data_IF_307011972169
#
_entry.id   IF_307011972169
#
_cell.length_a   1.000
_cell.length_b   1.000
_cell.length_c   1.000
_cell.angle_alpha   90.00
_cell.angle_beta   90.00
_cell.angle_gamma   90.00
#
_symmetry.space_group_name_H-M   'P 1'
#
loop_
_entity.id
_entity.type
_entity.pdbx_description
1 polymer ?
#
# COMPACT_ATOMS: atom_id res chain seq x y z
N UNK A 1 -26.07 -5.68 -8.39
CA UNK A 1 -25.67 -4.78 -9.08
C UNK A 1 -25.08 -3.70 -8.13
N UNK A 2 -23.70 -3.41 -8.09
CA UNK A 2 -23.22 -2.10 -7.57
C UNK A 2 -24.26 -0.99 -8.20
N UNK A 3 -23.95 0.49 -7.16
CA UNK A 3 -24.30 1.42 -7.76
C UNK A 3 -23.73 1.70 -8.96
N UNK A 4 -24.46 2.62 -10.10
CA UNK A 4 -23.54 3.39 -11.00
C UNK A 4 -23.63 5.07 -10.79
N UNK A 5 -22.68 5.45 -11.37
CA UNK A 5 -22.54 6.99 -11.38
C UNK A 5 -22.92 7.58 -13.11
N UNK A 6 -23.37 8.83 -13.06
CA UNK A 6 -23.46 9.82 -14.16
C UNK A 6 -22.30 10.71 -14.20
N UNK A 7 -21.88 10.33 -15.72
CA UNK A 7 -20.91 11.46 -16.22
C UNK A 7 -22.15 12.43 -17.07
N UNK A 8 -21.52 13.72 -16.93
CA UNK A 8 -21.82 14.67 -17.65
C UNK A 8 -21.23 16.24 -17.46
N UNK A 9 -19.75 15.54 -18.30
CA UNK A 9 -18.56 16.55 -18.11
C UNK A 9 -19.62 17.81 -19.66
N UNK A 10 -18.84 18.98 -19.79
CA UNK A 10 -18.80 19.66 -20.71
C UNK A 10 -17.87 19.23 -21.78
N UNK A 11 -17.94 18.75 -22.93
CA UNK A 11 -17.67 18.23 -24.07
C UNK A 11 -16.89 19.70 -24.55
N UNK A 12 -15.87 19.22 -25.39
CA UNK A 12 -14.82 19.95 -26.66
C UNK A 12 -15.85 20.32 -27.72
N UNK A 13 -16.76 20.17 -28.31
CA UNK A 13 -17.23 20.19 -29.14
C UNK A 13 -16.53 19.48 -30.90
N UNK A 14 -16.20 18.73 -30.93
CA UNK A 14 -15.47 18.01 -31.91
C UNK A 14 -16.58 17.01 -33.00
N UNK A 15 -17.53 17.66 -34.03
CA UNK A 15 -18.30 17.65 -34.73
C UNK A 15 -17.73 16.38 -35.50
N UNK A 16 -16.19 16.41 -36.55
CA UNK A 16 -15.67 15.53 -36.87
C UNK A 16 -15.67 13.88 -36.29
N UNK A 17 -15.47 14.29 -34.96
CA UNK A 17 -15.24 12.94 -34.00
C UNK A 17 -16.57 12.08 -33.46
N UNK A 18 -17.68 13.18 -33.40
CA UNK A 18 -18.93 12.77 -33.50
C UNK A 18 -19.37 11.84 -34.35
N UNK A 19 -19.70 12.59 -35.84
CA UNK A 19 -20.03 11.98 -36.61
C UNK A 19 -19.19 10.99 -37.44
N UNK A 20 -18.02 10.69 -36.74
CA UNK A 20 -17.33 9.69 -37.24
C UNK A 20 -16.47 9.89 -38.64
N UNK A 21 -16.38 11.74 -38.61
CA UNK A 21 -15.72 11.90 -40.08
C UNK A 21 -14.02 11.67 -39.55
N UNK A 22 -13.59 11.34 -38.81
CA UNK A 22 -12.31 10.66 -38.35
C UNK A 22 -12.79 9.72 -37.13
N UNK A 23 -11.48 8.61 -37.50
CA UNK A 23 -11.70 7.35 -36.12
C UNK A 23 -10.63 7.55 -35.66
N UNK A 24 -10.62 8.25 -33.93
CA UNK A 24 -9.98 8.39 -33.38
C UNK A 24 -9.46 6.45 -32.66
N UNK A 25 -7.87 6.42 -32.25
CA UNK A 25 -7.38 5.02 -31.59
C UNK A 25 -8.30 4.36 -30.72
N UNK A 26 -9.10 4.85 -29.91
CA UNK A 26 -10.18 4.54 -29.04
C UNK A 26 -11.77 3.82 -29.36
N UNK A 27 -11.97 3.94 -30.82
CA UNK A 27 -12.75 4.10 -31.50
C UNK A 27 -12.88 2.48 -32.15
N UNK A 28 -13.46 1.33 -31.92
CA UNK A 28 -13.27 0.13 -32.49
C UNK A 28 -14.43 0.21 -34.11
N UNK A 29 -13.39 0.82 -35.09
CA UNK A 29 -14.23 0.94 -36.26
C UNK A 29 -15.49 -0.51 -37.01
N UNK A 30 -15.21 -1.22 -36.45
CA UNK A 30 -16.59 -2.67 -36.60
C UNK A 30 -17.52 -2.42 -36.04
N UNK A 31 -17.87 -1.41 -34.75
CA UNK A 31 -18.90 -1.33 -33.84
C UNK A 31 -19.70 0.19 -34.16
N UNK A 32 -18.82 0.85 -35.38
CA UNK A 32 -19.49 2.13 -35.63
C UNK A 32 -21.09 2.35 -36.02
N UNK A 33 -21.48 1.46 -36.70
CA UNK A 33 -22.85 0.34 -37.21
C UNK A 33 -23.82 0.57 -35.77
N UNK A 34 -23.15 0.47 -34.71
CA UNK A 34 -23.81 0.06 -33.60
C UNK A 34 -24.40 1.81 -33.06
N UNK A 35 -23.76 2.36 -33.95
CA UNK A 35 -24.12 4.12 -32.95
C UNK A 35 -25.04 4.24 -33.63
N UNK A 36 -25.83 5.04 -32.60
CA UNK A 36 -27.50 5.79 -33.00
C UNK A 36 -27.34 7.35 -33.08
N UNK A 37 -27.86 7.60 -34.17
CA UNK A 37 -27.84 9.14 -34.59
C UNK A 37 -29.63 9.78 -34.45
N UNK A 38 -29.39 10.81 -33.66
CA UNK A 38 -31.01 11.16 -33.28
C UNK A 38 -30.99 12.28 -33.72
N UNK A 39 -30.25 13.36 -34.18
CA UNK A 39 -30.10 14.61 -34.95
C UNK A 39 -28.37 14.84 -35.30
N UNK A 40 -29.15 14.91 -36.44
CA UNK A 40 -27.47 15.42 -37.14
C UNK A 40 -28.05 16.80 -38.22
N UNK A 41 -27.82 17.65 -37.69
CA UNK A 41 -27.95 19.08 -38.65
C UNK A 41 -26.95 19.90 -38.91
N UNK A 42 -26.22 20.10 -40.07
CA UNK A 42 -25.11 21.28 -40.00
C UNK A 42 -25.28 22.55 -39.51
N UNK A 43 -24.02 22.53 -38.58
CA UNK A 43 -23.78 23.93 -38.16
C UNK A 43 -24.38 25.19 -38.39
N UNK A 44 -24.41 25.44 -39.80
CA UNK A 44 -24.76 26.71 -40.78
C UNK A 44 -26.19 26.35 -40.93
N UNK A 45 -26.80 25.47 -41.13
CA UNK A 45 -28.52 25.43 -41.35
C UNK A 45 -28.99 25.62 -40.01
N UNK A 46 -28.07 24.86 -38.61
CA UNK A 46 -28.46 25.35 -37.57
C UNK A 46 -28.93 26.93 -37.31
N UNK A 47 -27.45 27.65 -37.74
CA UNK A 47 -27.51 28.65 -37.01
C UNK A 47 -28.62 29.70 -37.98
N UNK A 48 -28.60 28.76 -39.06
CA UNK A 48 -29.56 30.00 -40.21
C UNK A 48 -31.16 29.54 -39.84
N UNK A 49 -31.55 28.44 -39.32
CA UNK A 49 -33.45 28.13 -38.30
C UNK A 49 -33.15 29.17 -36.98
N UNK A 50 -31.92 29.14 -36.30
CA UNK A 50 -32.22 30.04 -34.71
C UNK A 50 -32.13 31.69 -35.02
N UNK A 51 -31.47 32.15 -35.80
CA UNK A 51 -30.90 33.46 -35.91
C UNK A 51 -30.92 34.09 -37.38
N UNK A 52 -31.41 33.13 -38.76
CA UNK A 52 -31.98 34.00 -39.97
C UNK A 52 -32.92 34.83 -39.89
N UNK A 53 -33.98 34.74 -39.41
CA UNK A 53 -34.93 35.89 -39.07
C UNK A 53 -34.52 37.10 -38.41
N UNK A 54 -33.79 37.02 -37.35
CA UNK A 54 -33.99 38.10 -36.67
C UNK A 54 -32.57 38.70 -37.23
N UNK A 55 -31.68 38.60 -37.78
CA UNK A 55 -30.47 38.65 -38.71
C UNK A 55 -31.23 39.85 -39.85
N UNK A 56 -32.02 38.96 -40.61
CA UNK A 56 -32.67 39.51 -41.43
C UNK A 56 -33.34 40.95 -41.15
N UNK A 57 -34.25 40.72 -40.04
CA UNK A 57 -34.82 42.10 -39.49
C UNK A 57 -33.65 42.88 -38.68
N UNK A 58 -32.78 42.29 -37.80
CA UNK A 58 -31.69 43.07 -37.96
C UNK A 58 -31.26 44.59 -39.15
N UNK A 59 -31.20 43.58 -39.87
CA UNK A 59 -30.55 44.23 -41.01
C UNK A 59 -31.22 45.50 -41.71
N UNK A 60 -32.23 44.63 -42.02
CA UNK A 60 -33.25 46.18 -42.77
C UNK A 60 -33.41 47.07 -42.12
N UNK A 61 -33.36 47.25 -40.53
CA UNK A 61 -33.21 48.04 -39.59
C UNK A 61 -31.70 48.78 -39.61
N UNK A 62 -30.74 48.50 -40.34
CA UNK A 62 -29.87 49.50 -40.29
C UNK A 62 -29.03 50.62 -41.68
N UNK A 63 -29.70 51.55 -41.55
CA UNK A 63 -29.31 52.39 -42.06
C UNK A 63 -28.00 52.73 -42.53
N UNK A 64 -27.00 52.16 -41.68
CA UNK A 64 -25.36 52.13 -42.14
C UNK A 64 -24.91 51.08 -42.71
N UNK A 65 -23.92 50.98 -43.56
CA UNK A 65 -24.09 49.42 -44.30
C UNK A 65 -23.07 48.91 -43.35
N UNK A 66 -21.54 49.81 -42.68
CA UNK A 66 -21.15 49.01 -41.65
C UNK A 66 -21.29 47.92 -40.20
N UNK A 67 -22.47 48.49 -40.10
CA UNK A 67 -23.61 47.70 -39.24
C UNK A 67 -24.34 46.69 -39.14
N UNK A 68 -24.76 46.29 -40.94
CA UNK A 68 -24.97 44.88 -41.33
C UNK A 68 -23.89 43.96 -40.99
N UNK A 69 -24.87 42.83 -40.49
CA UNK A 69 -24.07 41.37 -40.51
C UNK A 69 -24.36 40.49 -41.55
N UNK A 70 -23.28 39.89 -42.09
CA UNK A 70 -23.51 39.06 -43.18
C UNK A 70 -23.62 37.64 -42.45
N UNK A 71 -22.64 37.41 -42.14
CA UNK A 71 -23.04 36.65 -41.38
C UNK A 71 -22.68 35.90 -39.91
N UNK A 72 -24.08 35.54 -39.20
CA UNK A 72 -24.32 35.35 -37.49
C UNK A 72 -23.34 34.98 -36.92
N UNK A 73 -22.57 33.71 -37.72
CA UNK A 73 -21.93 32.28 -37.11
C UNK A 73 -20.59 32.97 -37.15
N UNK A 74 -20.13 33.32 -38.53
CA UNK A 74 -19.11 34.13 -38.13
C UNK A 74 -18.48 35.12 -37.20
N UNK A 75 -19.80 36.28 -36.84
CA UNK A 75 -19.59 37.05 -35.75
C UNK A 75 -19.36 36.48 -34.18
N UNK A 76 -20.07 35.44 -34.31
CA UNK A 76 -19.62 34.80 -33.01
C UNK A 76 -18.10 33.72 -33.04
N UNK A 77 -17.59 33.60 -34.64
CA UNK A 77 -16.49 33.19 -34.06
C UNK A 77 -15.49 34.26 -33.84
N UNK A 78 -15.89 35.33 -33.85
CA UNK A 78 -14.87 36.24 -34.82
C UNK A 78 -15.11 36.96 -32.77
N UNK A 79 -16.07 36.76 -31.99
CA UNK A 79 -16.28 37.29 -30.90
C UNK A 79 -15.30 37.46 -29.37
N UNK A 80 -14.97 38.42 -29.73
CA UNK A 80 -14.37 38.59 -27.91
C UNK A 80 -15.07 38.37 -26.70
N UNK A 81 -16.17 37.92 -26.81
CA UNK A 81 -16.99 37.78 -25.37
C UNK A 81 -16.97 36.71 -24.98
N UNK A 82 -16.33 35.22 -25.45
CA UNK A 82 -16.02 34.01 -25.16
C UNK A 82 -17.10 33.31 -25.10
N UNK A 83 -18.08 33.86 -26.17
CA UNK A 83 -19.82 32.92 -26.57
C UNK A 83 -18.71 32.01 -27.08
N UNK A 84 -19.14 30.73 -27.34
CA UNK A 84 -18.50 29.66 -28.54
C UNK A 84 -19.75 29.29 -29.49
N UNK A 85 -19.78 29.15 -30.62
CA UNK A 85 -20.67 28.83 -31.90
C UNK A 85 -21.31 27.52 -31.33
N UNK A 86 -21.31 27.09 -30.62
CA UNK A 86 -22.19 25.88 -29.72
C UNK A 86 -21.38 25.89 -28.30
N UNK A 87 -22.13 24.23 -27.88
CA UNK A 87 -21.96 23.62 -26.71
C UNK A 87 -22.15 22.31 -26.61
N UNK A 88 -20.96 21.64 -25.85
CA UNK A 88 -21.37 19.92 -26.15
C UNK A 88 -21.60 19.60 -24.40
N UNK A 89 -22.18 18.70 -24.30
CA UNK A 89 -22.48 17.83 -23.19
C UNK A 89 -22.05 16.11 -24.47
N UNK A 90 -21.33 15.68 -22.95
CA UNK A 90 -21.31 14.18 -23.10
C UNK A 90 -21.65 13.59 -21.81
N UNK A 91 -22.62 12.54 -22.13
CA UNK A 91 -23.46 12.12 -21.17
C UNK A 91 -23.56 10.51 -21.38
N UNK A 92 -22.70 10.43 -19.90
CA UNK A 92 -22.60 8.48 -19.75
C UNK A 92 -23.35 7.85 -18.42
N UNK A 93 -23.81 6.65 -18.35
CA UNK A 93 -23.84 6.04 -17.24
C UNK A 93 -23.14 4.68 -17.04
N UNK A 94 -22.47 5.41 -15.75
CA UNK A 94 -21.31 3.54 -15.37
C UNK A 94 -20.37 4.37 -15.87
N UNK A 95 -19.61 3.12 -15.28
CA UNK A 95 -17.93 3.06 -15.98
C UNK A 95 -17.27 2.21 -16.76
N UNK A 96 -16.68 1.89 -17.35
CA UNK A 96 -16.26 0.77 -18.04
C UNK A 96 -16.15 -0.43 -17.23
N UNK A 97 -16.02 -0.68 -16.30
CA UNK A 97 -15.80 -2.03 -15.22
C UNK A 97 -17.22 -1.84 -15.22
N UNK A 98 -18.51 -1.38 -14.93
CA UNK A 98 -19.55 -1.40 -14.65
C UNK A 98 -20.96 -1.75 -15.96
N UNK A 99 -20.52 -1.08 -17.11
CA UNK A 99 -20.96 -0.72 -18.28
C UNK A 99 -20.33 -0.83 -19.06
N UNK A 100 -19.54 -2.06 -19.48
CA UNK A 100 -18.83 -2.10 -20.96
C UNK A 100 -19.27 -2.03 -22.20
N UNK A 101 -19.05 -1.88 -23.14
CA UNK A 101 -20.30 -2.07 -24.78
C UNK A 101 -20.24 -3.20 -24.94
N UNK A 102 -19.01 -4.23 -24.62
CA UNK A 102 -19.10 -5.63 -25.08
C UNK A 102 -18.80 -6.08 -24.08
N UNK A 103 -18.91 -7.61 -24.26
CA UNK A 103 -18.36 -8.90 -23.16
C UNK A 103 -17.39 -9.38 -23.57
N UNK A 104 -16.61 -10.68 -23.11
CA UNK A 104 -15.37 -11.06 -23.67
C UNK A 104 -15.53 -11.99 -25.24
N UNK A 105 -16.53 -11.79 -25.67
CA UNK A 105 -17.26 -12.76 -26.77
C UNK A 105 -17.17 -11.57 -27.86
N UNK A 106 -17.40 -10.23 -27.70
CA UNK A 106 -17.43 -8.88 -28.37
C UNK A 106 -19.59 -8.96 -28.54
N UNK A 107 -20.15 -9.20 -27.94
CA UNK A 107 -21.19 -9.25 -27.75
C UNK A 107 -21.81 -7.69 -27.35
N UNK A 108 -22.78 -6.88 -27.45
CA UNK A 108 -23.02 -6.00 -26.56
C UNK A 108 -23.91 -6.73 -24.98
N UNK A 109 -23.21 -5.93 -24.47
CA UNK A 109 -23.88 -6.45 -22.82
C UNK A 109 -25.05 -6.04 -22.81
N UNK A 110 -25.96 -6.66 -21.29
CA UNK A 110 -26.57 -6.35 -20.78
C UNK A 110 -27.34 -5.14 -20.47
N UNK A 111 -25.73 -5.03 -19.91
CA UNK A 111 -25.91 -3.10 -19.07
C UNK A 111 -25.81 -2.00 -19.77
N UNK A 112 -25.08 -2.64 -21.07
CA UNK A 112 -25.21 -1.50 -22.63
C UNK A 112 -26.53 -1.58 -23.11
N UNK A 113 -27.03 -2.81 -23.38
CA UNK A 113 -28.44 -2.29 -23.78
C UNK A 113 -28.98 -1.18 -23.04
N UNK A 114 -29.12 -1.73 -21.17
CA UNK A 114 -30.19 -0.78 -20.60
C UNK A 114 -29.67 0.50 -20.13
N UNK A 115 -28.63 0.39 -20.95
CA UNK A 115 -27.63 2.30 -20.25
C UNK A 115 -28.19 3.08 -22.07
N UNK A 116 -28.49 2.42 -23.07
CA UNK A 116 -28.38 2.32 -24.50
C UNK A 116 -29.89 2.63 -24.50
N UNK A 117 -30.88 2.07 -23.75
CA UNK A 117 -32.44 2.52 -23.58
C UNK A 117 -32.59 3.71 -23.00
N UNK A 118 -31.92 3.87 -21.96
CA UNK A 118 -32.21 4.90 -20.63
C UNK A 118 -31.80 6.26 -21.75
N UNK A 119 -30.45 6.07 -22.47
CA UNK A 119 -29.70 7.63 -22.93
C UNK A 119 -30.63 7.94 -24.56
N UNK A 120 -31.29 6.62 -24.93
CA UNK A 120 -32.26 7.20 -25.84
C UNK A 120 -33.17 7.97 -25.35
N UNK A 121 -33.86 7.04 -24.61
CA UNK A 121 -35.16 7.88 -23.50
C UNK A 121 -34.67 9.77 -23.51
N UNK A 122 -33.87 9.83 -22.78
CA UNK A 122 -33.20 11.28 -22.47
C UNK A 122 -33.07 12.11 -23.42
N UNK A 123 -32.09 11.47 -24.53
CA UNK A 123 -32.22 11.97 -26.07
C UNK A 123 -32.97 12.89 -26.68
N UNK A 124 -34.19 11.47 -26.82
CA UNK A 124 -35.37 12.25 -27.51
C UNK A 124 -36.38 13.10 -26.66
N UNK A 125 -35.89 12.95 -25.39
CA UNK A 125 -37.11 14.07 -24.46
C UNK A 125 -36.31 15.33 -24.15
N UNK A 126 -34.88 15.47 -24.93
CA UNK A 126 -33.67 16.88 -24.86
C UNK A 126 -34.57 18.14 -25.04
N UNK A 127 -35.22 17.92 -26.36
CA UNK A 127 -35.51 19.27 -26.78
C UNK A 127 -36.59 20.11 -25.87
N UNK A 128 -37.54 18.84 -25.19
CA UNK A 128 -38.76 19.56 -24.60
C UNK A 128 -38.96 19.98 -23.59
N UNK A 129 -37.19 20.00 -22.45
CA UNK A 129 -36.71 20.32 -21.59
C UNK A 129 -36.16 21.25 -21.45
N UNK A 130 -35.27 21.72 -23.00
CA UNK A 130 -34.77 22.71 -23.41
C UNK A 130 -35.05 23.53 -24.36
N UNK A 131 -35.93 24.30 -23.97
CA UNK A 131 -36.59 24.82 -25.30
C UNK A 131 -35.75 26.06 -26.00
N UNK A 132 -34.46 26.90 -24.97
CA UNK A 132 -33.77 27.40 -25.98
C UNK A 132 -32.69 27.18 -25.94
N UNK A 133 -32.10 25.60 -25.93
CA UNK A 133 -31.03 25.13 -26.14
C UNK A 133 -31.69 24.52 -27.11
N UNK A 134 -30.97 24.65 -28.74
CA UNK A 134 -31.49 24.11 -29.77
C UNK A 134 -30.14 22.95 -30.31
N UNK A 135 -31.25 21.86 -30.28
CA UNK A 135 -30.60 20.57 -30.23
C UNK A 135 -29.99 20.25 -31.61
N UNK A 136 -29.25 20.57 -32.36
CA UNK A 136 -28.80 20.10 -33.52
C UNK A 136 -27.39 19.07 -34.08
N UNK A 137 -27.42 18.39 -33.02
CA UNK A 137 -26.52 17.69 -33.18
C UNK A 137 -26.22 16.55 -31.91
N UNK A 138 -26.80 15.18 -32.27
CA UNK A 138 -27.14 13.85 -30.74
C UNK A 138 -26.88 13.11 -31.44
N UNK A 139 -25.42 12.30 -31.07
CA UNK A 139 -24.95 10.98 -31.82
C UNK A 139 -24.58 9.90 -30.52
N UNK A 140 -25.23 8.63 -30.27
CA UNK A 140 -24.67 7.79 -29.28
C UNK A 140 -23.28 6.71 -30.06
N UNK A 141 -22.27 6.73 -29.26
CA UNK A 141 -21.57 6.03 -29.42
C UNK A 141 -21.69 4.82 -28.54
N UNK A 142 -21.81 3.64 -29.39
CA UNK A 142 -21.72 2.12 -28.91
C UNK A 142 -20.22 1.35 -29.79
N UNK A 143 -19.50 2.58 -29.99
CA UNK A 143 -17.79 1.84 -30.98
C UNK A 143 -16.50 2.12 -30.23
N UNK A 144 -16.87 2.38 -28.49
CA UNK A 144 -16.15 2.79 -27.84
C UNK A 144 -16.01 1.77 -26.58
N UNK A 145 -15.58 2.16 -25.38
CA UNK A 145 -15.64 2.04 -24.07
C UNK A 145 -16.65 1.55 -23.30
N UNK A 146 -17.09 2.37 -23.54
CA UNK A 146 -19.14 2.75 -22.67
C UNK A 146 -20.10 3.35 -23.78
N UNK A 147 -21.28 3.13 -23.22
CA UNK A 147 -22.04 3.74 -23.93
C UNK A 147 -21.94 5.10 -23.31
N UNK A 148 -22.40 6.16 -24.93
CA UNK A 148 -22.01 7.59 -23.86
C UNK A 148 -22.79 8.85 -25.77
N UNK A 149 -23.52 9.74 -25.12
CA UNK A 149 -23.93 10.41 -25.79
C UNK A 149 -23.08 11.77 -26.04
N UNK A 150 -23.59 12.05 -27.42
CA UNK A 150 -22.75 13.91 -27.25
C UNK A 150 -23.98 14.18 -27.68
N UNK A 151 -24.34 15.50 -27.51
CA UNK A 151 -25.59 16.55 -27.02
C UNK A 151 -24.67 17.91 -27.34
N UNK A 152 -24.41 18.24 -28.70
CA UNK A 152 -24.51 19.33 -29.32
C UNK A 152 -25.92 20.43 -29.32
N UNK A 153 -25.78 21.53 -28.70
CA UNK A 153 -26.43 22.90 -28.80
C UNK A 153 -26.26 24.40 -29.10
N UNK A 154 -27.17 25.12 -29.68
CA UNK A 154 -26.66 26.19 -29.81
C UNK A 154 -27.93 27.04 -28.77
N UNK A 155 -27.20 27.69 -27.56
CA UNK A 155 -28.27 28.55 -27.02
C UNK A 155 -28.87 29.87 -27.73
N UNK A 156 -30.27 29.67 -27.91
CA UNK A 156 -30.76 30.59 -28.38
C UNK A 156 -31.73 31.36 -27.17
N UNK A 157 -31.36 33.05 -27.57
CA UNK A 157 -31.78 33.67 -26.57
C UNK A 157 -32.25 34.80 -26.99
N UNK A 158 -33.73 35.50 -26.45
CA UNK A 158 -34.61 36.52 -27.35
C UNK A 158 -35.11 37.62 -26.47
N UNK A 159 -35.18 38.74 -27.14
CA UNK A 159 -35.58 39.86 -26.23
C UNK A 159 -34.36 40.65 -26.17
N UNK A 160 -33.29 41.16 -27.05
CA UNK A 160 -32.45 42.04 -26.55
C UNK A 160 -32.95 43.19 -27.15
N UNK A 161 -32.80 44.64 -26.81
CA UNK A 161 -32.80 46.15 -26.60
C UNK A 161 -32.49 46.46 -27.70
N UNK A 162 -31.11 46.31 -28.07
CA UNK A 162 -29.78 46.55 -28.78
C UNK A 162 -29.79 45.35 -29.80
N UNK A 163 -28.86 45.72 -30.99
CA UNK A 163 -28.33 44.70 -31.93
C UNK A 163 -29.33 43.80 -32.20
N UNK A 164 -29.02 42.51 -32.78
CA UNK A 164 -29.81 41.56 -32.60
C UNK A 164 -31.12 41.71 -31.78
N UNK A 165 -32.22 40.78 -31.96
CA UNK A 165 -33.21 40.76 -30.45
C UNK A 165 -32.99 39.61 -30.20
N UNK A 166 -32.66 38.38 -31.14
CA UNK A 166 -32.60 36.96 -30.95
C UNK A 166 -30.55 36.81 -30.83
N UNK A 167 -30.49 36.14 -30.15
CA UNK A 167 -28.79 35.95 -29.93
C UNK A 167 -28.15 34.59 -29.20
N UNK A 168 -26.84 34.09 -29.75
CA UNK A 168 -26.02 33.30 -28.89
C UNK A 168 -25.70 33.79 -28.26
N UNK A 169 -26.50 33.16 -26.44
CA UNK A 169 -26.20 33.31 -25.14
C UNK A 169 -26.55 32.82 -24.26
N UNK A 170 -26.04 31.75 -23.77
CA UNK A 170 -25.83 30.34 -22.54
C UNK A 170 -26.88 31.04 -21.70
N UNK A 171 -25.62 32.05 -20.58
CA UNK A 171 -26.49 33.11 -19.35
C UNK A 171 -27.92 33.12 -19.50
N UNK A 172 -28.48 34.00 -21.04
CA UNK A 172 -29.91 34.16 -20.89
C UNK A 172 -30.95 33.40 -21.55
N UNK A 173 -30.67 32.47 -22.14
CA UNK A 173 -31.28 30.93 -22.46
C UNK A 173 -31.29 30.42 -21.47
N UNK A 174 -31.04 30.36 -20.43
CA UNK A 174 -30.72 29.27 -19.10
C UNK A 174 -31.93 29.92 -18.30
N UNK A 175 -31.49 31.41 -18.07
CA UNK A 175 -32.45 32.64 -17.45
C UNK A 175 -33.82 32.85 -17.95
N UNK A 176 -33.78 32.58 -19.22
CA UNK A 176 -35.18 32.00 -20.11
C UNK A 176 -35.80 30.81 -19.83
N UNK A 177 -35.26 30.03 -19.75
CA UNK A 177 -35.76 28.48 -19.32
C UNK A 177 -36.37 28.49 -17.59
N UNK A 178 -36.15 29.76 -16.58
CA UNK A 178 -36.30 29.86 -15.53
C UNK A 178 -35.33 29.41 -14.38
N UNK A 179 -34.00 29.46 -14.55
CA UNK A 179 -32.88 29.61 -13.77
C UNK A 179 -32.54 30.61 -13.16
N UNK A 180 -32.15 30.74 -11.75
CA UNK A 180 -31.49 31.86 -11.26
C UNK A 180 -30.48 32.57 -11.78
N UNK A 181 -30.43 34.23 -11.42
CA UNK A 181 -29.11 34.56 -11.91
C UNK A 181 -28.23 34.16 -11.31
N UNK A 182 -26.82 33.85 -11.65
CA UNK A 182 -25.91 33.57 -10.76
C UNK A 182 -25.35 34.10 -10.15
N UNK A 183 -25.00 33.45 -8.43
CA UNK A 183 -24.78 34.36 -7.11
C UNK A 183 -23.32 34.51 -7.11
N UNK A 184 -22.88 33.20 -7.40
CA UNK A 184 -21.21 32.68 -7.30
C UNK A 184 -20.84 32.12 -8.78
N UNK A 185 -19.30 31.51 -9.16
CA UNK A 185 -19.35 31.11 -10.15
C UNK A 185 -19.18 29.57 -9.49
N UNK A 186 -20.00 28.63 -8.76
CA UNK A 186 -20.32 27.49 -8.08
C UNK A 186 -21.78 27.65 -7.96
N UNK A 187 -22.54 28.72 -8.07
CA UNK A 187 -23.73 29.04 -7.98
C UNK A 187 -24.06 29.68 -9.07
N UNK A 188 -24.84 29.36 -10.41
CA UNK A 188 -24.61 29.90 -11.56
C UNK A 188 -26.10 28.80 -12.57
N UNK A 189 -26.27 29.70 -13.78
CA UNK A 189 -27.05 29.18 -14.69
C UNK A 189 -27.14 27.25 -14.50
N UNK A 190 -25.95 27.55 -15.07
CA UNK A 190 -24.94 25.87 -16.09
C UNK A 190 -25.29 25.11 -15.06
N UNK A 191 -24.60 25.27 -14.01
CA UNK A 191 -24.56 24.54 -12.29
C UNK A 191 -26.26 24.15 -12.21
N UNK A 192 -26.82 24.68 -12.44
CA UNK A 192 -28.25 24.48 -11.57
C UNK A 192 -29.42 23.69 -13.12
N UNK A 193 -29.08 23.90 -14.37
CA UNK A 193 -29.55 23.25 -14.84
C UNK A 193 -28.41 21.83 -14.81
N UNK A 194 -27.50 22.13 -15.22
CA UNK A 194 -26.86 20.54 -14.80
C UNK A 194 -27.29 19.72 -13.95
N UNK A 195 -27.42 20.51 -12.67
CA UNK A 195 -28.51 19.39 -11.98
C UNK A 195 -29.39 18.61 -11.88
N UNK A 196 -30.46 19.87 -12.63
CA UNK A 196 -32.02 19.53 -13.09
C UNK A 196 -31.73 18.14 -14.40
N UNK A 197 -30.61 18.23 -15.23
CA UNK A 197 -30.11 16.87 -16.01
C UNK A 197 -30.24 16.05 -15.20
N UNK A 198 -29.33 16.16 -14.45
CA UNK A 198 -29.00 14.92 -13.62
C UNK A 198 -29.76 14.10 -12.83
N UNK A 199 -30.60 14.78 -11.87
CA UNK A 199 -31.83 14.44 -11.80
C UNK A 199 -32.57 13.85 -12.58
N UNK A 200 -33.11 13.94 -13.99
CA UNK A 200 -33.71 13.44 -14.50
C UNK A 200 -33.19 12.48 -14.91
N UNK A 201 -32.16 12.59 -15.15
CA UNK A 201 -31.37 11.08 -15.80
C UNK A 201 -31.38 10.06 -14.72
N UNK A 202 -31.29 10.46 -13.35
CA UNK A 202 -31.33 9.23 -12.36
C UNK A 202 -32.53 8.74 -12.07
N UNK A 203 -33.67 9.48 -12.37
CA UNK A 203 -35.22 8.65 -12.69
C UNK A 203 -35.79 8.04 -13.51
N UNK A 204 -34.80 8.36 -14.38
CA UNK A 204 -34.71 7.13 -15.64
C UNK A 204 -33.96 6.12 -15.35
N UNK A 205 -32.83 6.28 -14.87
CA UNK A 205 -32.23 5.20 -14.04
C UNK A 205 -32.90 3.92 -13.15
N UNK A 206 -33.44 4.92 -12.49
CA UNK A 206 -34.31 4.30 -11.44
C UNK A 206 -35.32 3.63 -11.58
N UNK A 207 -36.45 3.72 -12.95
CA UNK A 207 -37.07 3.03 -13.69
C UNK A 207 -36.49 1.79 -14.18
N UNK A 208 -35.35 1.87 -14.43
CA UNK A 208 -35.13 0.44 -14.90
C UNK A 208 -34.22 -0.48 -13.78
N UNK A 209 -34.06 0.19 -12.61
CA UNK A 209 -33.36 -0.63 -11.56
C UNK A 209 -32.47 -0.52 -11.32
N UNK A 210 -31.71 0.80 -11.77
CA UNK A 210 -30.72 1.19 -11.66
C UNK A 210 -30.69 2.37 -10.42
N UNK A 211 -29.65 1.88 -9.54
CA UNK A 211 -29.27 2.68 -8.25
C UNK A 211 -28.24 3.70 -8.85
N UNK A 212 -28.43 4.96 -8.82
CA UNK A 212 -27.18 5.85 -8.88
C UNK A 212 -26.68 6.35 -7.93
N UNK A 213 -24.96 6.28 -7.51
CA UNK A 213 -24.14 7.01 -6.52
C UNK A 213 -23.81 8.30 -6.93
N UNK A 214 -23.79 9.33 -6.06
CA UNK A 214 -23.80 10.83 -5.97
C UNK A 214 -22.67 11.00 -5.96
N UNK A 215 -21.63 10.19 -5.85
CA UNK A 215 -19.91 10.77 -5.41
C UNK A 215 -19.83 12.25 -5.78
N UNK A 216 -19.94 12.46 -3.99
CA UNK A 216 -19.48 14.02 -3.63
C UNK A 216 -18.88 14.59 -3.70
N UNK A 217 -17.53 14.20 -4.65
CA UNK A 217 -16.13 14.61 -5.46
C UNK A 217 -16.87 15.83 -6.48
N UNK A 218 -16.39 17.15 -6.19
CA UNK A 218 -15.90 17.98 -6.95
C UNK A 218 -15.14 17.58 -8.26
N UNK A 219 -15.47 17.15 -9.47
CA UNK A 219 -14.51 16.08 -10.28
C UNK A 219 -14.36 17.32 -11.26
N UNK A 220 -12.91 17.57 -11.46
CA UNK A 220 -13.05 18.59 -12.90
C UNK A 220 -13.00 18.21 -14.25
N UNK A 221 -13.61 18.65 -15.05
CA UNK A 221 -13.72 18.43 -16.68
C UNK A 221 -12.45 17.83 -17.01
N UNK A 222 -11.79 16.69 -17.12
CA UNK A 222 -10.77 15.99 -17.32
C UNK A 222 -11.02 16.06 -19.23
N UNK A 223 -10.37 15.79 -19.91
CA UNK A 223 -10.15 15.40 -21.50
C UNK A 223 -10.11 14.08 -21.40
N UNK A 224 -10.22 13.09 -22.47
CA UNK A 224 -9.81 11.61 -22.57
C UNK A 224 -8.31 11.55 -22.40
N UNK A 225 -7.60 12.34 -22.49
CA UNK A 225 -5.87 12.14 -22.49
C UNK A 225 -5.65 12.00 -21.03
N UNK A 226 -6.09 13.04 -20.18
CA UNK A 226 -6.12 13.74 -18.82
C UNK A 226 -6.32 12.23 -18.10
N UNK A 227 -8.21 12.32 -18.03
CA UNK A 227 -8.60 11.04 -17.81
C UNK A 227 -7.52 9.57 -17.91
N UNK A 228 -6.92 9.22 -18.81
CA UNK A 228 -6.27 8.27 -18.88
C UNK A 228 -4.75 7.76 -18.42
N UNK A 229 -4.66 9.50 -18.21
CA UNK A 229 -3.26 9.13 -17.35
C UNK A 229 -3.78 9.56 -15.99
N UNK A 230 -4.24 10.39 -15.38
CA UNK A 230 -4.54 9.90 -13.84
C UNK A 230 -4.95 8.89 -13.97
N UNK A 231 -5.75 7.96 -14.74
CA UNK A 231 -6.28 6.43 -14.51
C UNK A 231 -4.93 5.82 -13.93
N UNK A 232 -3.98 5.91 -14.96
CA UNK A 232 -2.73 5.48 -15.00
C UNK A 232 -1.97 5.45 -13.57
N UNK A 233 -1.65 6.57 -12.83
CA UNK A 233 -1.65 7.17 -12.18
C UNK A 233 -2.06 6.60 -10.47
N UNK A 234 -3.48 6.61 -10.82
CA UNK A 234 -4.34 6.21 -9.61
C UNK A 234 -4.15 4.45 -9.60
N UNK A 235 -4.15 3.68 -10.67
CA UNK A 235 -3.45 1.92 -10.71
C UNK A 235 -2.20 1.78 -9.91
N UNK A 236 -1.29 2.70 -10.34
CA UNK A 236 0.17 3.32 -10.30
C UNK A 236 0.45 3.36 -8.48
N UNK A 237 -0.54 3.94 -8.19
CA UNK A 237 -0.73 4.04 -6.65
C UNK A 237 -1.54 3.10 -5.78
N UNK A 238 -2.51 2.59 -5.92
CA UNK A 238 -3.23 1.38 -5.64
C UNK A 238 -2.15 -0.12 -5.83
N UNK A 239 -1.26 -0.23 -6.53
CA UNK A 239 -0.04 -1.09 -6.78
C UNK A 239 1.06 -0.95 -5.79
N UNK A 240 1.27 0.25 -5.44
CA UNK A 240 2.28 1.18 -4.51
C UNK A 240 1.37 0.65 -2.94
N UNK A 241 0.71 0.76 -2.64
CA UNK A 241 -0.46 0.50 -1.63
C UNK A 241 -0.73 -0.57 -1.46
N UNK A 242 -0.69 -1.75 -2.11
CA UNK A 242 -0.81 -3.31 -1.77
C UNK A 242 0.67 -3.62 -2.08
N UNK A 243 2.23 -3.01 -2.04
CA UNK A 243 3.12 -3.60 -1.92
C UNK A 243 3.34 -3.30 -0.60
N UNK A 244 2.78 -1.74 -0.03
CA UNK A 244 3.43 -1.30 1.36
C UNK A 244 2.74 -2.27 2.09
N UNK A 245 0.92 -2.42 2.11
CA UNK A 245 0.27 -3.79 3.00
C UNK A 245 0.92 -5.15 3.22
N UNK A 246 1.65 -5.83 2.04
CA UNK A 246 1.72 -6.76 2.01
C UNK A 246 3.17 -6.37 2.93
N UNK A 247 4.07 -5.84 2.75
CA UNK A 247 5.18 -5.26 3.27
C UNK A 247 4.96 -5.45 5.23
N UNK A 248 4.33 -4.21 5.11
CA UNK A 248 3.75 -4.18 6.77
C UNK A 248 3.22 -5.36 6.96
N UNK A 249 2.85 -6.54 6.61
CA UNK A 249 2.00 -7.83 6.99
C UNK A 249 3.46 -8.50 7.55
N UNK A 250 4.61 -8.53 6.86
CA UNK A 250 5.91 -9.02 7.01
C UNK A 250 6.30 -8.41 8.52
N UNK A 251 6.68 -7.17 8.43
CA UNK A 251 6.93 -6.21 9.46
C UNK A 251 5.99 -6.87 11.07
N UNK A 252 5.18 -6.66 11.02
CA UNK A 252 4.74 -7.43 12.02
C UNK A 252 4.38 -8.77 11.94
N UNK A 253 4.70 -9.53 11.52
CA UNK A 253 5.47 -11.24 11.84
C UNK A 253 6.46 -11.30 12.33
N UNK A 254 7.37 -9.79 11.63
CA UNK A 254 8.78 -10.14 12.58
C UNK A 254 8.89 -9.68 13.56
N UNK A 255 7.87 -8.60 13.92
CA UNK A 255 7.99 -8.41 14.96
C UNK A 255 7.77 -8.92 16.49
N UNK A 256 5.96 -9.59 16.17
CA UNK A 256 5.47 -11.12 16.73
C UNK A 256 6.61 -12.30 16.59
N UNK A 257 7.87 -12.44 15.85
CA UNK A 257 8.75 -13.13 16.09
C UNK A 257 9.95 -12.70 17.10
N UNK A 258 9.98 -11.34 16.94
CA UNK A 258 11.34 -10.62 18.28
C UNK A 258 10.90 -10.79 19.28
N UNK A 259 9.50 -10.42 19.80
CA UNK A 259 8.83 -10.32 20.80
C UNK A 259 9.11 -11.75 21.92
N UNK A 260 8.68 -12.67 20.63
CA UNK A 260 8.84 -14.09 21.36
C UNK A 260 10.38 -14.61 21.95
N UNK A 261 11.39 -13.87 21.43
CA UNK A 261 12.83 -14.06 21.46
C UNK A 261 12.73 -13.29 22.76
N UNK A 262 12.65 -12.05 22.74
CA UNK A 262 12.83 -10.89 24.20
C UNK A 262 12.29 -11.93 25.29
N UNK A 263 10.84 -12.52 25.29
CA UNK A 263 10.44 -12.98 26.38
C UNK A 263 11.47 -14.18 26.62
N UNK A 264 11.94 -14.99 25.55
CA UNK A 264 12.37 -16.70 25.93
C UNK A 264 13.85 -15.89 26.66
N UNK A 265 14.37 -14.80 26.30
CA UNK A 265 15.66 -14.57 26.72
C UNK A 265 15.51 -13.90 28.37
N UNK A 266 14.73 -13.19 28.45
CA UNK A 266 13.70 -12.87 29.91
C UNK A 266 13.70 -14.49 31.00
N UNK A 267 12.89 -15.19 30.33
CA UNK A 267 13.12 -16.34 30.80
C UNK A 267 14.33 -17.26 31.32
N UNK A 268 14.90 -16.93 30.39
CA UNK A 268 16.38 -17.17 30.63
C UNK A 268 17.78 -15.97 31.36
N UNK A 269 16.86 -15.53 31.80
CA UNK A 269 18.27 -14.56 32.48
C UNK A 269 17.86 -14.54 34.10
N UNK A 270 16.09 -14.51 34.21
CA UNK A 270 15.67 -15.08 35.31
C UNK A 270 16.15 -16.62 35.87
N UNK A 271 15.99 -17.50 34.96
CA UNK A 271 16.36 -19.07 35.70
C UNK A 271 18.39 -18.14 35.72
N UNK A 272 18.85 -17.96 35.14
CA UNK A 272 20.45 -17.53 35.65
C UNK A 272 20.53 -16.87 36.58
N UNK A 273 19.89 -16.08 37.22
CA UNK A 273 19.62 -15.58 38.04
C UNK A 273 19.23 -15.71 39.17
N UNK A 274 18.50 -17.07 39.60
CA UNK A 274 17.98 -18.00 40.41
C UNK A 274 19.74 -19.01 40.39
N UNK A 275 19.46 -19.31 39.67
CA UNK A 275 20.73 -20.37 39.56
C UNK A 275 22.02 -20.22 39.87
N UNK A 276 22.48 -18.48 40.01
CA UNK A 276 23.53 -17.83 40.42
C UNK A 276 23.30 -17.67 41.70
N UNK A 277 22.01 -17.76 42.60
CA UNK A 277 21.86 -17.02 43.89
C UNK A 277 21.59 -18.44 44.35
N UNK A 278 21.31 -19.31 43.84
CA UNK A 278 21.46 -21.04 44.68
C UNK A 278 23.24 -21.52 44.91
N UNK A 279 23.85 -20.71 44.14
CA UNK A 279 25.52 -21.38 43.73
C UNK A 279 26.21 -19.92 44.86
N UNK A 280 25.71 -19.16 44.80
CA UNK A 280 26.41 -18.26 45.84
C UNK A 280 26.85 -18.73 47.15
N UNK A 281 27.87 -19.45 46.92
CA UNK A 281 28.85 -20.43 47.93
C UNK A 281 29.71 -19.37 48.92
N UNK A 282 29.71 -18.42 48.20
CA UNK A 282 30.58 -17.40 48.68
C UNK A 282 30.18 -17.05 50.34
N UNK A 283 29.11 -16.57 50.82
CA UNK A 283 28.51 -16.24 51.81
C UNK A 283 28.36 -17.29 52.67
N UNK A 284 28.40 -18.82 52.19
CA UNK A 284 27.29 -19.16 53.13
C UNK A 284 28.75 -20.56 53.23
N UNK A 285 29.57 -20.79 52.08
CA UNK A 285 31.23 -21.32 52.56
C UNK A 285 31.42 -20.47 53.97
N UNK A 286 31.66 -19.16 53.57
CA UNK A 286 32.69 -18.33 54.81
C UNK A 286 32.15 -18.31 55.64
N UNK A 287 30.47 -18.45 56.06
CA UNK A 287 29.94 -18.50 57.41
C UNK A 287 29.95 -20.00 58.14
N UNK A 288 30.02 -20.65 57.35
CA UNK A 288 30.71 -22.31 57.63
C UNK A 288 32.13 -22.36 58.21
N UNK A 289 32.74 -21.86 57.55
CA UNK A 289 34.43 -21.65 57.54
C UNK A 289 35.12 -20.60 59.13
N UNK A 290 34.03 -19.63 59.15
CA UNK A 290 34.24 -18.75 60.30
C UNK A 290 33.69 -19.25 61.44
N UNK A 291 32.65 -20.11 61.70
CA UNK A 291 31.88 -20.82 62.69
C UNK A 291 32.52 -22.07 63.64
N UNK A 292 33.26 -22.91 62.26
CA UNK A 292 34.67 -23.75 62.30
C UNK A 292 35.69 -23.03 63.34
N UNK A 293 36.07 -22.09 62.46
CA UNK A 293 37.56 -21.40 63.32
C UNK A 293 37.26 -21.13 64.47
N UNK A 294 35.96 -20.42 64.93
CA UNK A 294 35.72 -19.54 66.36
C UNK A 294 35.63 -21.46 67.32
N UNK A 295 35.44 -21.96 66.92
CA UNK A 295 34.85 -22.97 67.30
C UNK A 295 36.05 -23.66 67.85
N UNK A 296 37.88 -23.99 67.00
CA UNK A 296 38.62 -24.26 67.39
C UNK A 296 39.70 -23.29 68.04
N UNK A 297 39.39 -22.12 67.71
CA UNK A 297 39.89 -21.09 68.41
C UNK A 297 39.99 -21.12 70.58
N UNK A 298 38.51 -20.91 70.66
CA UNK A 298 37.54 -21.37 71.46
C UNK A 298 38.30 -22.89 72.08
N UNK A 299 38.15 -24.15 71.72
CA UNK A 299 38.89 -25.06 72.20
C UNK A 299 40.40 -25.04 72.83
N UNK A 300 40.77 -24.39 71.69
CA UNK A 300 42.64 -24.25 72.25
C UNK A 300 42.98 -23.29 73.65
N UNK A 301 41.91 -22.11 73.03
CA UNK A 301 42.23 -21.40 74.11
C UNK A 301 42.10 -21.59 75.98
N UNK A 302 41.05 -22.80 75.95
CA UNK A 302 40.21 -23.20 76.94
C UNK A 302 41.75 -24.31 77.59
N UNK A 303 42.68 -25.05 76.97
CA UNK A 303 43.99 -25.62 76.94
C UNK A 303 44.85 -24.81 77.51
N UNK A 304 45.13 -23.84 76.93
CA UNK A 304 46.33 -23.11 77.36
C UNK A 304 46.45 -22.19 78.76
N UNK A 305 47.15 -22.73 79.64
CA UNK A 305 47.00 -22.37 81.03
C UNK A 305 48.30 -21.61 81.20
N UNK A 306 48.41 -20.22 81.55
CA UNK A 306 49.20 -19.16 81.50
C UNK A 306 50.42 -19.31 82.44
N UNK A 307 51.48 -19.36 82.77
CA UNK A 307 52.48 -19.38 83.86
C UNK A 307 53.40 -17.80 83.62
N UNK A 308 53.84 -17.42 84.86
CA UNK A 308 54.29 -16.68 85.32
C UNK A 308 55.52 -16.94 85.24
N UNK A 309 56.79 -16.19 84.49
CA UNK A 309 57.87 -16.22 84.33
C UNK A 309 58.99 -15.39 85.27
N UNK A 310 59.98 -15.96 85.79
CA UNK A 310 60.26 -14.87 86.77
C UNK A 310 61.69 -14.59 86.31
N UNK A 311 62.08 -14.71 85.10
CA UNK A 311 63.25 -13.97 84.27
C UNK A 311 63.04 -13.95 82.73
N UNK A 312 62.36 -12.77 82.53
CA UNK A 312 62.59 -12.50 81.24
C UNK A 312 60.78 -12.23 80.33
N UNK A 313 60.71 -11.19 79.73
CA UNK A 313 58.94 -10.87 79.32
C UNK A 313 58.58 -11.30 78.16
N UNK A 314 58.60 -12.73 77.90
CA UNK A 314 57.87 -13.70 76.97
C UNK A 314 57.08 -14.25 78.02
N UNK A 315 55.88 -14.39 77.20
CA UNK A 315 54.48 -14.92 78.28
C UNK A 315 54.81 -16.36 77.41
N UNK A 316 55.02 -17.21 78.61
CA UNK A 316 54.81 -19.07 78.56
C UNK A 316 53.21 -19.61 78.60
N UNK A 317 53.24 -20.30 77.50
CA UNK A 317 51.93 -21.36 77.89
C UNK A 317 52.40 -22.65 78.22
N UNK A 318 51.63 -23.63 79.04
CA UNK A 318 52.24 -24.72 79.27
C UNK A 318 51.02 -25.73 78.73
N UNK A 319 51.39 -26.49 77.70
CA UNK A 319 50.53 -27.00 76.96
C UNK A 319 50.59 -28.95 76.46
N UNK A 320 50.21 -29.73 76.87
CA UNK A 320 50.68 -31.17 76.76
C UNK A 320 50.89 -31.61 75.35
N UNK A 321 51.79 -32.38 75.09
CA UNK A 321 52.56 -32.66 74.02
C UNK A 321 51.52 -33.12 73.08
N UNK A 322 50.27 -34.01 73.32
CA UNK A 322 49.52 -34.65 72.17
C UNK A 322 48.83 -33.31 71.66
N UNK A 323 48.11 -32.13 72.68
CA UNK A 323 47.36 -30.96 72.17
C UNK A 323 48.78 -29.69 71.47
N UNK A 324 49.57 -30.20 71.66
CA UNK A 324 50.49 -29.09 70.71
C UNK A 324 50.95 -29.75 69.51
N UNK A 325 50.67 -31.05 69.44
CA UNK A 325 50.78 -31.70 67.80
C UNK A 325 49.60 -31.19 67.40
N UNK A 326 48.68 -30.95 67.95
CA UNK A 326 46.75 -30.52 67.43
C UNK A 326 47.12 -29.54 67.01
N UNK A 327 47.37 -28.76 67.32
CA UNK A 327 48.01 -26.84 67.73
C UNK A 327 49.08 -26.53 66.11
N UNK A 328 49.85 -27.59 66.19
CA UNK A 328 51.14 -27.22 64.74
C UNK A 328 50.15 -27.92 63.55
N UNK A 329 49.78 -29.01 63.79
CA UNK A 329 48.91 -29.95 62.73
C UNK A 329 47.80 -28.79 62.11
N UNK A 330 47.01 -28.44 62.88
CA UNK A 330 45.77 -26.76 62.79
C UNK A 330 46.64 -25.94 62.00
N UNK A 331 47.78 -25.58 62.56
CA UNK A 331 48.15 -24.26 62.33
C UNK A 331 49.02 -24.72 60.85
N UNK A 332 49.55 -25.79 60.34
CA UNK A 332 49.98 -26.32 59.35
C UNK A 332 48.87 -26.29 58.33
N UNK A 333 47.61 -26.61 58.67
CA UNK A 333 46.44 -26.79 57.67
C UNK A 333 46.33 -25.30 57.66
N UNK A 334 46.24 -24.59 58.31
CA UNK A 334 45.69 -23.62 58.00
C UNK A 334 46.79 -22.27 57.11
N UNK A 335 47.93 -22.41 57.17
CA UNK A 335 48.90 -21.83 56.32
C UNK A 335 48.77 -22.40 55.22
N UNK A 336 48.41 -23.95 54.55
CA UNK A 336 48.01 -24.68 53.48
C UNK A 336 47.10 -24.19 52.89
N UNK A 337 46.01 -24.17 53.48
CA UNK A 337 44.56 -23.54 53.24
C UNK A 337 44.87 -22.04 52.86
N UNK A 338 45.56 -21.09 53.29
CA UNK A 338 45.72 -19.48 53.06
C UNK A 338 46.91 -19.70 51.74
N UNK A 339 47.74 -20.54 51.43
CA UNK A 339 48.51 -20.73 50.24
C UNK A 339 47.54 -21.21 49.22
N UNK A 340 46.70 -22.00 49.35
CA UNK A 340 45.64 -22.42 48.29
C UNK A 340 44.53 -21.27 47.92
N UNK A 341 44.38 -20.66 48.79
CA UNK A 341 43.54 -19.20 48.88
C UNK A 341 44.18 -18.94 47.85
N UNK A 342 45.67 -17.62 47.89
CA UNK A 342 46.51 -17.45 47.39
C UNK A 342 46.71 -17.78 46.03
N UNK A 343 46.95 -18.74 45.69
CA UNK A 343 46.71 -19.80 44.44
C UNK A 343 45.61 -19.35 43.37
N UNK A 344 43.98 -19.46 44.55
CA UNK A 344 42.88 -19.32 43.68
C UNK A 344 42.86 -17.98 43.12
N UNK A 345 43.26 -16.84 43.84
CA UNK A 345 42.80 -15.73 43.72
C UNK A 345 43.79 -14.85 42.85
N UNK A 346 45.30 -15.16 42.44
CA UNK A 346 46.07 -15.06 41.29
C UNK A 346 45.60 -15.92 40.17
N UNK A 347 44.51 -16.99 40.12
CA UNK A 347 44.22 -17.52 38.83
C UNK A 347 42.69 -16.74 38.75
N UNK A 348 41.82 -16.16 39.49
CA UNK A 348 40.83 -15.30 39.19
C UNK A 348 41.38 -14.38 38.95
N UNK A 349 41.91 -13.54 39.26
CA UNK A 349 42.55 -12.39 38.98
C UNK A 349 43.35 -12.31 37.48
N UNK A 350 43.92 -13.66 37.07
CA UNK A 350 44.45 -13.76 35.88
C UNK A 350 43.22 -14.30 34.70
N UNK A 351 42.38 -14.79 35.05
CA UNK A 351 40.96 -15.00 34.54
C UNK A 351 40.55 -13.42 33.81
N UNK A 352 40.02 -12.63 35.38
CA UNK A 352 39.26 -11.41 35.02
C UNK A 352 40.07 -10.26 34.30
N UNK A 353 41.47 -10.85 34.04
CA UNK A 353 42.10 -9.58 32.98
C UNK A 353 42.09 -10.21 31.76
N UNK A 354 41.88 -11.62 31.56
CA UNK A 354 41.81 -11.78 29.89
C UNK A 354 40.41 -11.75 29.91
N UNK A 355 39.22 -11.87 30.52
CA UNK A 355 38.34 -11.65 30.54
C UNK A 355 38.06 -10.16 29.93
N UNK A 356 38.77 -9.33 30.43
CA UNK A 356 38.04 -7.84 30.22
C UNK A 356 39.38 -7.72 28.65
N UNK A 357 40.36 -8.11 28.37
CA UNK A 357 41.05 -8.16 27.08
C UNK A 357 39.92 -8.74 26.35
N UNK A 358 39.36 -10.14 26.11
CA UNK A 358 38.65 -10.06 25.05
C UNK A 358 37.28 -9.56 24.80
N UNK A 359 36.99 -8.60 25.96
CA UNK A 359 36.00 -7.67 25.95
C UNK A 359 36.15 -6.63 25.19
N UNK A 360 37.47 -6.53 25.34
CA UNK A 360 38.17 -4.86 24.56
C UNK A 360 38.59 -5.35 22.73
N UNK A 361 38.57 -6.76 22.85
CA UNK A 361 38.88 -7.27 21.75
C UNK A 361 37.60 -7.21 20.55
N UNK A 362 36.40 -7.69 21.63
CA UNK A 362 35.31 -8.01 20.49
C UNK A 362 34.68 -6.66 20.24
N UNK A 363 34.78 -5.39 21.30
CA UNK A 363 34.23 -4.50 20.63
C UNK A 363 35.30 -3.99 19.48
N UNK A 364 36.41 -4.08 19.45
CA UNK A 364 36.96 -3.60 18.45
C UNK A 364 36.63 -4.08 16.96
N UNK A 365 36.19 -5.45 17.10
CA UNK A 365 35.86 -6.16 16.20
C UNK A 365 34.24 -5.76 15.71
N UNK A 366 33.58 -5.56 16.45
CA UNK A 366 32.17 -4.55 16.24
C UNK A 366 31.88 -3.22 15.67
N UNK A 367 32.81 -3.04 16.18
CA UNK A 367 33.33 -1.41 15.41
C UNK A 367 33.95 -1.44 14.20
N UNK A 368 34.45 -2.67 13.51
CA UNK A 368 35.01 -3.14 12.57
C UNK A 368 34.19 -3.32 11.27
N UNK A 369 33.24 -4.51 12.11
CA UNK A 369 32.27 -4.95 11.26
C UNK A 369 31.21 -3.84 10.74
N UNK A 370 30.84 -3.25 11.73
CA UNK A 370 30.08 -2.22 11.43
C UNK A 370 30.90 -0.74 10.35
N UNK A 371 31.76 -0.51 10.72
CA UNK A 371 32.30 0.99 9.79
C UNK A 371 32.84 0.41 8.44
N UNK A 372 32.76 -1.46 8.02
CA UNK A 372 32.90 -1.95 7.09
C UNK A 372 31.83 -1.93 5.78
N UNK A 373 30.26 -2.05 6.46
CA UNK A 373 29.32 -2.60 5.96
C UNK A 373 29.11 -3.87 6.57
N UNK A 374 29.59 -4.62 6.79
CA UNK A 374 30.36 -6.33 6.71
C UNK A 374 28.52 -6.80 7.86
N UNK A 375 27.96 -5.99 7.88
CA UNK A 375 26.80 -6.47 9.88
C UNK A 375 25.71 -7.50 9.25
N UNK A 376 25.75 -7.75 7.79
CA UNK A 376 24.66 -8.16 7.16
C UNK A 376 24.97 -9.68 6.92
N UNK A 377 26.53 -9.54 6.21
CA UNK A 377 27.11 -11.17 6.22
C UNK A 377 28.18 -11.77 7.31
N UNK A 378 28.26 -10.94 8.38
CA UNK A 378 28.69 -11.25 9.54
C UNK A 378 27.58 -12.03 10.64
N UNK A 379 26.01 -11.82 10.39
CA UNK A 379 25.31 -12.31 11.46
C UNK A 379 24.83 -13.44 10.23
N UNK A 380 25.11 -13.57 9.08
CA UNK A 380 24.75 -14.77 8.29
C UNK A 380 26.15 -15.56 8.55
N UNK A 381 27.07 -15.66 8.50
CA UNK A 381 28.25 -16.51 9.31
C UNK A 381 28.04 -16.73 10.28
N UNK A 382 27.72 -16.25 11.48
CA UNK A 382 27.44 -16.55 13.08
C UNK A 382 26.17 -17.57 12.97
N UNK A 383 25.52 -17.15 12.05
CA UNK A 383 24.12 -18.08 12.12
C UNK A 383 24.56 -19.20 11.32
N UNK A 384 25.15 -19.47 10.48
CA UNK A 384 26.34 -20.75 9.93
C UNK A 384 27.07 -21.88 10.62
N UNK A 385 27.71 -20.98 12.19
CA UNK A 385 28.57 -21.84 12.54
C UNK A 385 27.58 -22.02 14.09
N UNK A 386 26.39 -21.73 14.14
CA UNK A 386 25.33 -22.11 15.13
C UNK A 386 24.93 -23.73 15.13
N UNK A 387 25.52 -24.35 16.62
CA UNK A 387 25.38 -26.13 16.27
C UNK A 387 24.47 -26.47 15.93
N UNK A 388 24.25 -27.10 14.49
CA UNK A 388 23.17 -28.13 14.06
C UNK A 388 22.17 -28.62 15.39
N UNK A 389 21.02 -28.28 15.42
CA UNK A 389 20.09 -29.01 16.40
C UNK A 389 20.79 -30.90 16.48
N UNK A 390 20.07 -31.34 17.54
CA UNK A 390 20.16 -32.84 17.41
C UNK A 390 19.17 -33.07 16.51
N UNK A 391 18.22 -32.52 16.30
CA UNK A 391 17.01 -32.82 15.43
C UNK A 391 17.46 -32.93 13.49
N UNK A 392 18.18 -31.37 13.76
CA UNK A 392 18.58 -31.22 12.12
C UNK A 392 19.92 -32.82 11.81
N UNK A 393 20.64 -32.51 12.83
CA UNK A 393 21.49 -33.81 12.82
C UNK A 393 21.19 -35.50 12.64
N UNK A 394 19.87 -35.37 12.97
CA UNK A 394 18.96 -36.54 13.27
C UNK A 394 18.58 -36.62 11.44
N UNK A 395 17.80 -35.91 10.98
CA UNK A 395 17.38 -35.63 9.97
C UNK A 395 18.30 -35.55 8.79
N UNK A 396 19.41 -35.36 8.64
CA UNK A 396 20.94 -35.35 7.86
C UNK A 396 21.15 -37.09 7.88
N UNK A 397 21.59 -37.63 9.00
CA UNK A 397 21.49 -38.98 9.33
C UNK A 397 20.72 -39.77 8.51
N UNK A 398 19.38 -39.50 8.89
CA UNK A 398 18.38 -39.99 8.16
C UNK A 398 18.49 -40.39 6.40
N UNK A 399 18.47 -38.52 6.15
CA UNK A 399 18.44 -38.87 4.60
C UNK A 399 20.02 -38.99 3.72
N UNK A 400 20.96 -39.35 4.40
CA UNK A 400 22.55 -40.41 4.69
C UNK A 400 21.94 -41.50 4.41
N UNK A 401 21.39 -41.71 5.24
CA UNK A 401 20.95 -43.69 5.37
C UNK A 401 20.04 -43.89 4.20
N UNK A 402 18.93 -42.98 3.97
CA UNK A 402 17.99 -43.69 2.81
C UNK A 402 18.58 -43.33 1.46
N UNK A 403 19.93 -42.18 1.35
CA UNK A 403 20.73 -42.50 0.09
C UNK A 403 21.56 -43.64 -0.41
N UNK A 404 22.01 -44.06 1.12
CA UNK A 404 23.26 -45.49 1.11
C UNK A 404 21.82 -46.66 0.66
N UNK A 405 20.64 -46.44 1.56
CA UNK A 405 19.75 -47.58 0.98
C UNK A 405 19.06 -47.58 -0.24
N UNK A 406 18.79 -46.42 -0.75
CA UNK A 406 18.49 -46.26 -2.55
C UNK A 406 20.00 -47.22 -3.11
N UNK A 407 21.28 -46.83 -3.11
CA UNK A 407 22.41 -47.03 -3.68
C UNK A 407 22.64 -48.47 -3.25
N UNK A 408 22.26 -49.02 -2.38
CA UNK A 408 22.36 -50.36 -1.71
C UNK A 408 21.21 -51.67 -2.69
N UNK A 409 19.79 -50.69 -2.97
CA UNK A 409 19.31 -50.74 -3.37
C UNK A 409 19.44 -51.28 -5.57
N UNK A 410 20.06 -50.23 -5.38
CA UNK A 410 20.17 -50.19 -6.93
C UNK A 410 21.81 -51.47 -7.41
N UNK A 411 22.40 -51.16 -6.31
CA UNK A 411 22.91 -52.25 -6.42
C UNK A 411 23.15 -53.64 -6.44
N UNK A 412 21.75 -54.00 -5.36
CA UNK A 412 21.36 -55.74 -5.24
C UNK A 412 20.74 -55.95 -6.38
N UNK A 413 19.97 -54.76 -7.44
CA UNK A 413 19.08 -55.31 -8.64
C UNK A 413 20.24 -55.10 -9.78
N UNK A 414 21.59 -55.66 -9.91
CA UNK A 414 22.16 -55.19 -10.71
C UNK A 414 23.21 -57.12 -10.50
N UNK A 415 22.90 -57.78 -9.36
CA UNK A 415 23.57 -58.67 -8.80
C UNK A 415 23.02 -60.18 -9.39
N UNK A 416 21.77 -60.14 -9.48
CA UNK A 416 21.37 -61.83 -10.23
C UNK A 416 21.88 -62.55 -11.48
N UNK A 417 22.14 -61.20 -12.11
CA UNK A 417 22.46 -61.41 -13.82
C UNK A 417 24.02 -61.93 -13.86
N UNK A 418 24.87 -61.85 -12.74
CA UNK A 418 26.19 -62.49 -13.21
C UNK A 418 26.50 -63.97 -12.55
N UNK A 419 25.30 -64.89 -12.20
CA UNK A 419 25.34 -65.94 -11.28
C UNK A 419 24.50 -66.77 -12.77
N UNK A 420 23.65 -66.36 -13.81
CA UNK A 420 23.66 -66.85 -14.50
C UNK A 420 24.18 -67.02 -15.78
N UNK A 421 24.76 -66.30 -15.94
CA UNK A 421 25.92 -66.33 -16.99
C UNK A 421 27.69 -67.39 -16.84
N UNK A 422 27.22 -67.85 -16.12
CA UNK A 422 28.59 -68.76 -15.51
C UNK A 422 28.15 -70.49 -15.56
N UNK A 423 27.12 -70.57 -15.27
CA UNK A 423 26.29 -72.19 -16.02
C UNK A 423 26.23 -72.78 -17.20
N UNK A 424 26.26 -71.72 -18.16
CA UNK A 424 26.06 -71.85 -19.74
C UNK A 424 27.71 -72.28 -20.23
N UNK A 425 28.75 -72.08 -19.73
CA UNK A 425 30.00 -72.56 -20.27
C UNK A 425 31.03 -73.71 -19.25
N UNK A 426 30.14 -74.12 -18.88
CA UNK A 426 30.77 -75.42 -18.56
C UNK A 426 30.35 -76.88 -19.63
#
# INVERSE_FOLDING_TARGET
>A
MGAKTISFPKGKGHLTHNNRDFISKNVVPERTYWNRIYMQESLEEAYEKCFGQALMDYNAAQKRKDRRKENYLKEIENSGNKEKTFYENIVQIGKKEDTPVVDENGNLTEEAKIATEILEQYAKTFQERNPNLYLFNCVMHLDEATPHLHIDYIPVAHGYKTGMETRNSLTKALQQMGFAKAVSKKENETVAWQKRERAYLTELCKEKGIEIEVLGIQRDNLSLPEYKAAMREVETLEQQAEKIEIHNRELALQAEELAKQVDALEERDKSNQEFLAKHDLRASTLKVISKEADAETKSMKSVAVPVNNLFGGEEYVKVKKSDWNKIMDAFSRAVSRNHLLEKYEKKIFALEKKTATLTDQIEKLKKFVASRGLGEVFAEFVKSLTPKSFKQKLEEKKADAEEQNRQRKTTQQKVPDKKKKLQQEM
#
